data_IF_357974638713
#
_entry.id   IF_357974638713
#
_cell.length_a   1.000
_cell.length_b   1.000
_cell.length_c   1.000
_cell.angle_alpha   90.00
_cell.angle_beta   90.00
_cell.angle_gamma   90.00
#
_symmetry.space_group_name_H-M   'P 1'
#
loop_
_entity.id
_entity.type
_entity.pdbx_description
1 polymer ?
#
# COMPACT_ATOMS: atom_id res chain seq x y z
N UNK A 1 -2.30 -14.24 15.04
CA UNK A 1 -2.49 -14.39 14.15
C UNK A 1 -1.80 -15.59 12.97
N UNK A 2 -2.94 -16.25 12.48
CA UNK A 2 -2.66 -17.19 11.40
C UNK A 2 -1.48 -17.27 10.61
N UNK A 3 0.15 -18.47 10.78
CA UNK A 3 1.05 -17.85 10.22
C UNK A 3 1.19 -18.05 9.17
N UNK A 4 0.49 -18.26 7.63
CA UNK A 4 0.53 -18.37 6.79
C UNK A 4 -0.21 -16.85 5.98
N UNK A 5 -1.30 -15.89 7.20
CA UNK A 5 -1.65 -14.54 6.82
C UNK A 5 -0.63 -13.39 7.33
N UNK A 6 0.62 -13.87 8.22
CA UNK A 6 1.43 -13.08 8.62
C UNK A 6 2.65 -13.13 7.52
N UNK A 7 2.70 -14.14 7.30
CA UNK A 7 3.52 -14.27 6.04
C UNK A 7 3.46 -13.30 4.50
N UNK A 8 1.52 -13.63 4.76
CA UNK A 8 1.25 -12.90 3.44
C UNK A 8 1.62 -11.54 3.42
N UNK A 9 1.14 -11.07 4.97
CA UNK A 9 1.14 -9.57 5.16
C UNK A 9 2.47 -8.95 5.14
N UNK A 10 3.55 -9.57 5.45
CA UNK A 10 5.17 -9.16 5.62
C UNK A 10 5.13 -8.93 4.06
N UNK A 11 4.88 -10.17 3.56
CA UNK A 11 5.25 -10.30 1.73
C UNK A 11 4.51 -8.82 1.16
N UNK A 12 3.50 -8.62 1.16
CA UNK A 12 2.78 -7.31 0.98
C UNK A 12 3.25 -6.08 1.55
N UNK A 13 3.88 -6.10 2.60
CA UNK A 13 3.92 -5.05 2.78
C UNK A 13 5.57 -4.82 2.81
N UNK A 14 6.54 -5.91 2.16
CA UNK A 14 7.79 -5.92 1.89
C UNK A 14 7.46 -5.30 0.11
N UNK A 15 6.74 -5.88 -0.72
CA UNK A 15 5.99 -4.82 -1.62
C UNK A 15 5.87 -3.80 -1.74
N UNK A 16 5.01 -3.02 -0.63
CA UNK A 16 4.91 -1.85 -0.87
C UNK A 16 6.11 -0.83 -0.34
N UNK A 17 6.75 -1.55 0.83
CA UNK A 17 7.99 -0.79 1.00
C UNK A 17 9.27 -0.55 -0.13
N UNK A 18 9.53 -1.56 -0.82
CA UNK A 18 10.13 -1.65 -2.44
C UNK A 18 9.69 -0.26 -3.25
N UNK A 19 8.46 -0.08 -3.02
CA UNK A 19 8.25 1.51 -4.19
C UNK A 19 8.98 2.39 -3.06
N UNK A 20 9.30 2.60 -1.67
CA UNK A 20 9.82 3.77 -1.19
C UNK A 20 11.88 3.45 -1.71
N UNK A 21 11.71 2.35 -1.65
CA UNK A 21 13.34 2.10 -1.58
C UNK A 21 13.76 2.27 -3.35
N UNK A 22 12.74 2.31 -4.21
CA UNK A 22 13.02 2.39 -5.89
C UNK A 22 12.75 3.54 -6.43
N UNK A 23 12.02 4.51 -5.47
CA UNK A 23 11.73 5.70 -6.22
C UNK A 23 12.99 6.90 -6.38
N UNK A 24 13.41 7.79 -7.30
CA UNK A 24 14.30 8.63 -7.02
C UNK A 24 13.65 10.30 -6.43
N UNK A 25 14.08 9.87 -5.26
CA UNK A 25 13.34 10.83 -4.69
C UNK A 25 14.99 12.29 -4.31
N UNK A 26 15.86 11.97 -5.53
CA UNK A 26 16.86 13.05 -5.83
C UNK A 26 16.22 14.49 -6.06
N UNK A 27 16.14 15.66 -5.68
CA UNK A 27 15.41 16.72 -6.47
C UNK A 27 15.83 17.25 -7.27
N UNK A 28 17.07 17.28 -7.44
CA UNK A 28 17.84 17.65 -8.48
C UNK A 28 18.10 16.65 -9.73
N UNK A 29 17.78 15.32 -9.08
CA UNK A 29 18.29 14.16 -10.67
C UNK A 29 16.90 14.58 -11.94
N UNK A 30 16.95 14.26 -12.79
CA UNK A 30 15.68 14.57 -14.12
C UNK A 30 15.27 13.32 -14.26
N UNK A 31 15.30 12.86 -13.17
CA UNK A 31 14.51 11.40 -13.10
C UNK A 31 13.74 11.30 -11.61
N UNK A 32 13.81 12.28 -10.83
CA UNK A 32 13.16 12.83 -9.77
C UNK A 32 11.77 12.19 -9.72
N UNK A 33 11.29 11.37 -8.79
CA UNK A 33 9.84 10.77 -8.41
C UNK A 33 9.74 10.07 -9.58
N UNK A 34 10.58 9.46 -10.50
CA UNK A 34 10.44 8.16 -11.04
C UNK A 34 11.31 6.74 -11.02
N UNK A 35 10.46 5.43 -11.30
CA UNK A 35 11.55 4.36 -10.40
C UNK A 35 12.72 4.19 -11.42
N UNK A 36 14.29 4.29 -10.23
CA UNK A 36 15.40 3.71 -10.70
C UNK A 36 15.40 2.82 -11.70
N UNK A 37 14.94 1.79 -11.72
CA UNK A 37 14.65 0.59 -12.79
C UNK A 37 13.45 0.88 -13.22
N UNK A 38 13.88 -0.36 -14.77
CA UNK A 38 12.91 -0.82 -15.74
C UNK A 38 12.13 -1.44 -14.88
N UNK A 39 10.83 -2.05 -15.39
CA UNK A 39 9.61 -2.90 -14.80
C UNK A 39 10.75 -4.31 -14.97
N UNK A 40 11.11 -4.37 -16.01
CA UNK A 40 11.54 -6.12 -16.23
C UNK A 40 12.67 -6.83 -15.03
N UNK A 41 13.59 -5.66 -14.41
CA UNK A 41 14.37 -5.33 -13.59
C UNK A 41 14.00 -5.02 -12.40
N UNK A 42 13.20 -4.60 -12.40
CA UNK A 42 12.78 -4.13 -10.77
C UNK A 42 12.81 -4.67 -9.48
N UNK A 43 12.47 -6.12 -9.62
CA UNK A 43 12.81 -7.31 -8.60
C UNK A 43 13.88 -7.80 -7.90
N UNK A 44 14.54 -7.85 -9.35
CA UNK A 44 15.65 -8.47 -9.39
C UNK A 44 16.92 -7.43 -8.75
N UNK A 45 16.95 -6.17 -9.50
CA UNK A 45 17.60 -5.04 -8.72
C UNK A 45 17.33 -4.57 -7.29
N UNK A 46 16.34 -5.10 -6.72
CA UNK A 46 15.69 -4.67 -5.31
C UNK A 46 15.98 -6.05 -4.20
N UNK A 47 16.76 -7.32 -4.81
CA UNK A 47 17.54 -8.09 -4.14
C UNK A 47 15.67 -9.08 -3.98
N UNK A 48 14.38 -9.39 -4.68
CA UNK A 48 13.54 -9.44 -4.62
C UNK A 48 13.34 -10.42 -5.93
N UNK A 49 14.49 -11.41 -6.40
CA UNK A 49 14.56 -11.93 -7.60
C UNK A 49 13.37 -13.32 -7.47
N UNK A 50 13.64 -13.88 -6.13
CA UNK A 50 12.57 -14.82 -5.60
C UNK A 50 11.07 -14.69 -5.31
N UNK A 51 10.92 -13.42 -5.49
CA UNK A 51 9.37 -13.06 -5.17
C UNK A 51 8.37 -13.83 -6.27
N UNK A 52 8.69 -14.41 -7.24
CA UNK A 52 7.20 -14.94 -7.75
C UNK A 52 6.80 -13.98 -8.74
N UNK A 53 6.88 -12.57 -8.68
CA UNK A 53 5.99 -11.58 -9.28
C UNK A 53 7.15 -10.87 -10.90
N UNK A 54 6.17 -11.07 -11.48
CA UNK A 54 6.72 -10.11 -12.69
C UNK A 54 5.80 -8.51 -12.67
N UNK A 55 6.47 -7.55 -12.65
CA UNK A 55 5.77 -6.02 -13.39
C UNK A 55 5.21 -6.19 -14.78
N UNK A 56 3.97 -5.55 -14.84
CA UNK A 56 3.71 -5.51 -15.93
C UNK A 56 3.23 -4.00 -16.50
N UNK A 57 3.17 -3.22 -15.64
CA UNK A 57 2.59 -2.38 -15.50
C UNK A 57 3.11 -1.23 -14.43
N UNK A 58 3.83 0.09 -14.61
CA UNK A 58 4.28 1.03 -13.75
C UNK A 58 3.01 2.13 -13.19
N UNK A 59 2.53 2.28 -12.17
CA UNK A 59 1.65 2.96 -11.87
C UNK A 59 1.92 5.26 -11.17
N UNK A 60 1.72 5.84 -11.92
CA UNK A 60 1.88 7.32 -11.71
C UNK A 60 0.63 7.89 -11.41
N UNK A 61 0.58 8.96 -9.99
CA UNK A 61 -0.48 10.07 -9.75
C UNK A 61 -0.12 11.40 -10.27
N UNK A 62 -0.93 12.29 -10.04
CA UNK A 62 -0.69 13.61 -10.19
C UNK A 62 0.02 14.18 -9.08
N UNK A 63 0.33 14.91 -8.76
CA UNK A 63 1.63 15.53 -7.56
C UNK A 63 1.09 17.02 -7.23
N UNK A 64 -0.12 17.58 -7.31
CA UNK A 64 -1.11 18.27 -6.99
C UNK A 64 -1.05 18.31 -4.94
N UNK A 65 -1.57 16.91 -4.82
CA UNK A 65 -1.62 16.99 -3.25
C UNK A 65 -0.11 15.86 -2.71
N UNK A 66 0.65 15.59 -3.36
CA UNK A 66 2.07 15.01 -3.35
C UNK A 66 3.04 16.32 -3.12
N UNK A 67 2.92 17.46 -3.37
CA UNK A 67 3.81 18.52 -3.68
C UNK A 67 4.04 18.57 -2.45
N UNK A 68 3.29 18.59 -0.93
CA UNK A 68 3.08 18.52 0.70
C UNK A 68 3.83 17.66 0.94
N UNK A 69 4.32 16.61 -0.06
CA UNK A 69 5.21 15.14 0.86
C UNK A 69 6.35 14.99 -0.28
N UNK A 70 6.31 15.40 -1.21
CA UNK A 70 7.75 15.50 -1.97
C UNK A 70 8.48 16.73 -2.55
N UNK A 71 7.46 18.08 -2.10
CA UNK A 71 8.41 19.32 -3.13
C UNK A 71 7.91 19.65 -3.90
N UNK A 72 8.05 20.68 -4.69
CA UNK A 72 7.28 21.28 -5.85
C UNK A 72 7.44 20.37 -7.00
N UNK A 73 7.17 20.21 -8.01
CA UNK A 73 7.63 19.78 -9.21
C UNK A 73 6.48 20.29 -10.40
N UNK A 74 7.12 19.97 -11.45
CA UNK A 74 6.43 20.86 -12.76
C UNK A 74 5.45 19.93 -12.51
N UNK A 75 4.53 20.74 -12.97
CA UNK A 75 2.84 20.50 -12.83
C UNK A 75 2.44 19.59 -13.88
N UNK A 76 3.33 18.95 -14.77
CA UNK A 76 2.38 17.91 -16.06
C UNK A 76 3.51 16.59 -15.48
N UNK A 77 4.55 16.38 -14.38
CA UNK A 77 4.83 15.31 -14.50
C UNK A 77 4.36 14.14 -13.19
N UNK A 78 4.29 13.38 -13.95
CA UNK A 78 2.94 12.35 -12.76
C UNK A 78 4.71 11.80 -11.84
N UNK A 79 4.22 11.53 -10.50
CA UNK A 79 4.69 10.72 -9.62
C UNK A 79 4.91 9.53 -9.60
N UNK A 80 5.67 8.45 -9.66
CA UNK A 80 5.88 7.07 -9.55
C UNK A 80 5.22 6.57 -8.24
N UNK A 81 3.72 5.74 -8.40
CA UNK A 81 3.04 5.52 -6.82
C UNK A 81 3.49 4.07 -6.38
N UNK A 82 3.67 3.37 -7.75
CA UNK A 82 4.06 1.70 -7.15
C UNK A 82 3.52 1.39 -8.69
N UNK A 83 3.25 -0.18 -8.73
CA UNK A 83 3.16 -1.00 -9.68
C UNK A 83 2.23 -2.10 -9.62
N UNK A 84 2.05 -2.69 -10.77
CA UNK A 84 0.81 -3.82 -11.08
C UNK A 84 1.77 -5.18 -11.51
N UNK A 85 0.94 -5.90 -10.82
CA UNK A 85 2.83 -7.39 -10.97
C UNK A 85 1.85 -8.74 -11.05
N UNK A 86 2.62 -9.44 -11.80
CA UNK A 86 1.72 -10.90 -11.90
C UNK A 86 2.25 -12.19 -11.07
N UNK A 87 1.40 -12.70 -10.51
CA UNK A 87 2.63 -13.72 -9.50
C UNK A 87 2.70 -14.87 -10.78
N UNK A 88 3.51 -15.17 -11.31
CA UNK A 88 4.01 -16.16 -11.89
C UNK A 88 4.47 -17.76 -11.51
N UNK A 89 4.49 -17.78 -9.69
CA UNK A 89 4.68 -19.13 -9.16
C UNK A 89 3.49 -19.77 -9.48
N UNK A 90 3.44 -20.97 -10.28
CA UNK A 90 2.11 -21.54 -10.06
C UNK A 90 1.81 -22.08 -8.62
N UNK A 91 2.64 -22.60 -8.06
CA UNK A 91 2.31 -22.87 -6.37
C UNK A 91 1.54 -21.95 -5.27
N UNK A 92 1.71 -20.79 -5.47
CA UNK A 92 1.19 -20.17 -4.79
C UNK A 92 -0.63 -20.06 -5.42
N UNK A 93 -0.44 -20.19 -6.71
CA UNK A 93 -2.26 -19.74 -7.09
C UNK A 93 -3.28 -20.63 -6.56
N UNK A 94 -2.63 -21.91 -6.35
CA UNK A 94 -3.02 -23.35 -5.62
C UNK A 94 -3.50 -22.73 -4.16
N UNK A 95 -2.88 -22.11 -3.54
CA UNK A 95 -2.87 -21.89 -1.88
C UNK A 95 -3.99 -20.90 -1.76
N UNK A 96 -4.81 -19.94 -2.18
CA UNK A 96 -5.90 -19.40 -2.05
C UNK A 96 -7.60 -20.39 -2.42
N UNK A 97 -7.44 -20.98 -1.00
CA UNK A 97 -9.10 -21.42 -1.54
C UNK A 97 -10.35 -21.08 -1.23
N UNK A 98 -11.03 -21.58 -2.09
CA UNK A 98 -12.41 -20.97 -2.40
C UNK A 98 -13.15 -20.79 -1.31
N UNK A 99 -13.67 -19.79 -0.93
CA UNK A 99 -15.30 -19.49 -0.37
C UNK A 99 -16.37 -18.45 -1.27
N UNK A 100 -17.61 -19.15 -1.64
CA UNK A 100 -18.45 -18.72 -2.14
C UNK A 100 -18.49 -17.48 -1.53
N UNK A 101 -18.54 -16.25 -2.33
CA UNK A 101 -18.81 -14.54 -2.10
C UNK A 101 -20.40 -14.35 -2.81
N UNK A 102 -21.42 -14.30 -2.47
CA UNK A 102 -22.76 -13.60 -3.77
C UNK A 102 -22.92 -12.19 -3.32
N UNK A 103 -22.66 -11.47 -4.77
CA UNK A 103 -23.13 -9.96 -5.12
C UNK A 103 -23.97 -9.80 -5.32
N UNK A 104 -24.83 -9.54 -4.52
CA UNK A 104 -26.71 -9.43 -4.97
C UNK A 104 -26.59 -7.54 -6.01
N UNK A 105 -26.99 -7.92 -7.28
CA UNK A 105 -26.98 -6.72 -8.39
C UNK A 105 -28.17 -5.80 -7.98
N UNK A 106 -27.44 -4.13 -7.88
CA UNK A 106 -28.38 -3.80 -8.20
C UNK A 106 -28.22 -2.70 -9.87
N UNK A 107 -29.45 -2.75 -9.99
CA UNK A 107 -29.37 -2.40 -11.72
C UNK A 107 -29.17 -0.61 -11.69
N UNK A 108 -28.41 -0.24 -12.80
CA UNK A 108 -28.38 1.14 -13.45
C UNK A 108 -27.38 0.88 -14.10
N UNK A 109 -26.87 1.30 -15.17
CA UNK A 109 -25.75 1.71 -16.05
C UNK A 109 -25.88 2.99 -15.89
N UNK A 110 -24.76 3.73 -15.55
CA UNK A 110 -24.03 5.29 -15.34
C UNK A 110 -22.98 5.45 -15.23
N UNK A 111 -22.62 6.25 -16.41
CA UNK A 111 -20.88 6.69 -16.44
C UNK A 111 -20.42 7.59 -14.98
N UNK A 112 -19.46 7.26 -14.27
CA UNK A 112 -18.59 7.83 -13.66
C UNK A 112 -19.10 8.26 -12.08
N UNK A 113 -19.65 7.57 -11.31
CA UNK A 113 -20.57 7.79 -10.11
C UNK A 113 -20.47 6.34 -9.06
N UNK A 114 -19.47 7.03 -8.39
CA UNK A 114 -19.31 6.11 -6.75
C UNK A 114 -20.86 6.08 -6.94
N UNK A 115 -21.63 4.90 -5.86
CA UNK A 115 -23.04 4.36 -5.78
C UNK A 115 -23.71 5.87 -4.95
N UNK A 116 -24.79 6.10 -4.83
CA UNK A 116 -25.52 7.03 -4.21
C UNK A 116 -25.50 7.24 -2.52
N UNK A 117 -24.87 8.72 -2.58
CA UNK A 117 -24.62 8.81 -0.89
C UNK A 117 -23.14 8.57 -0.58
N UNK A 118 -22.24 7.62 -1.46
CA UNK A 118 -20.49 7.15 -1.32
C UNK A 118 -19.90 8.23 -1.59
N UNK A 119 -19.45 9.10 -0.52
CA UNK A 119 -18.50 10.03 -0.51
C UNK A 119 -16.54 9.69 -0.13
N UNK A 120 -16.06 10.04 -1.00
CA UNK A 120 -14.54 9.87 -1.00
C UNK A 120 -13.85 11.21 -0.46
N UNK A 121 -12.50 10.41 0.28
CA UNK A 121 -11.79 12.50 1.16
C UNK A 121 -11.92 12.39 -0.56
N UNK A 122 -11.19 14.08 -0.53
CA UNK A 122 -11.14 14.70 -1.69
C UNK A 122 -9.83 14.50 -2.40
N UNK A 123 -9.16 14.48 -1.60
CA UNK A 123 -7.70 14.13 -2.02
C UNK A 123 -7.31 13.20 -2.49
N UNK A 124 -7.72 12.51 -2.07
CA UNK A 124 -7.33 10.57 -2.42
C UNK A 124 -8.17 10.32 -3.81
N UNK A 125 -9.44 11.03 -4.19
CA UNK A 125 -9.98 10.87 -5.24
C UNK A 125 -9.34 12.01 -6.60
N UNK A 126 -9.06 13.00 -5.91
CA UNK A 126 -8.10 13.45 -6.95
C UNK A 126 -6.96 12.84 -7.57
N UNK A 127 -6.11 12.64 -6.49
CA UNK A 127 -5.17 11.93 -6.66
C UNK A 127 -5.42 10.69 -7.61
N UNK A 128 -6.52 10.04 -7.43
CA UNK A 128 -6.67 8.89 -7.86
C UNK A 128 -7.35 9.24 -9.42
N UNK A 129 -7.57 10.26 -9.89
CA UNK A 129 -8.89 10.62 -10.97
C UNK A 129 -8.04 11.46 -11.86
N UNK A 130 -7.20 12.60 -11.29
CA UNK A 130 -6.46 13.64 -11.88
C UNK A 130 -5.73 12.65 -12.88
N UNK A 131 -5.48 13.38 -14.34
CA UNK A 131 -4.54 12.79 -15.12
C UNK A 131 -3.10 13.45 -15.45
N UNK A 132 -2.17 12.65 -15.45
CA UNK A 132 -0.93 12.74 -15.81
C UNK A 132 -0.46 12.67 -17.52
N UNK A 133 0.73 13.34 -18.04
CA UNK A 133 1.44 13.36 -18.70
C UNK A 133 2.17 11.95 -19.29
N UNK A 134 1.52 11.10 -19.95
CA UNK A 134 2.58 10.30 -20.35
C UNK A 134 3.23 9.90 -21.94
N UNK A 135 4.14 9.47 -21.85
CA UNK A 135 5.16 9.51 -22.96
C UNK A 135 4.60 7.99 -23.53
N UNK A 136 3.70 7.73 -24.52
CA UNK A 136 3.79 6.45 -24.94
C UNK A 136 4.86 6.27 -26.21
N UNK A 137 5.33 5.10 -26.33
CA UNK A 137 6.04 4.43 -27.29
C UNK A 137 7.06 5.47 -28.27
N UNK A 138 7.90 4.56 -29.07
CA UNK A 138 9.17 5.34 -29.73
C UNK A 138 8.42 6.39 -30.42
N UNK A 139 7.34 6.81 -30.86
CA UNK A 139 6.70 7.48 -31.61
C UNK A 139 6.31 9.25 -30.45
N UNK A 140 6.88 9.27 -29.70
CA UNK A 140 6.80 10.61 -29.13
C UNK A 140 5.40 10.83 -28.26
N UNK A 141 3.95 10.08 -28.47
CA UNK A 141 3.08 10.40 -28.41
C UNK A 141 2.79 10.40 -26.88
N UNK A 142 2.32 11.89 -26.01
CA UNK A 142 2.05 12.14 -25.22
C UNK A 142 0.54 11.85 -24.90
N UNK A 143 0.22 10.74 -24.21
CA UNK A 143 -1.49 10.46 -23.75
C UNK A 143 -1.47 10.96 -22.47
N UNK A 144 -2.54 11.74 -22.01
CA UNK A 144 -3.04 12.44 -20.62
C UNK A 144 -3.91 11.44 -19.89
N UNK A 145 -3.46 10.19 -18.97
CA UNK A 145 -3.88 9.16 -18.32
C UNK A 145 -4.01 9.50 -16.91
N UNK A 146 -5.29 8.55 -16.21
CA UNK A 146 -5.00 9.35 -14.57
C UNK A 146 -4.61 7.93 -13.93
N UNK A 147 -4.18 8.01 -12.73
CA UNK A 147 -4.05 6.54 -11.90
C UNK A 147 -4.87 5.80 -12.18
N UNK A 148 -6.81 5.76 -12.19
CA UNK A 148 -7.49 4.88 -12.39
C UNK A 148 -7.71 4.28 -13.41
N UNK A 149 -7.10 4.92 -14.54
CA UNK A 149 -7.44 4.86 -16.08
C UNK A 149 -6.36 3.59 -16.16
N UNK A 150 -5.14 3.84 -15.87
CA UNK A 150 -4.00 2.82 -16.10
C UNK A 150 -4.24 1.91 -14.86
N UNK A 151 -4.75 1.69 -14.00
CA UNK A 151 -4.78 0.75 -13.10
C UNK A 151 -6.12 -0.07 -13.50
N UNK A 152 -7.13 0.43 -13.98
CA UNK A 152 -8.22 -0.53 -14.52
C UNK A 152 -8.38 -0.89 -15.70
N UNK A 153 -7.39 -0.06 -16.68
CA UNK A 153 -7.15 -0.67 -18.69
C UNK A 153 -5.87 -1.62 -18.13
N UNK A 154 -5.08 -1.72 -17.05
CA UNK A 154 -4.42 -2.89 -17.00
C UNK A 154 -4.66 -4.08 -16.74
N UNK A 155 -5.74 -4.09 -14.82
CA UNK A 155 -6.23 -5.02 -14.40
C UNK A 155 -7.24 -5.75 -15.86
N UNK A 156 -7.87 -5.24 -16.11
CA UNK A 156 -8.85 -5.87 -17.70
C UNK A 156 -8.22 -6.44 -18.77
N UNK A 157 -6.91 -5.76 -18.94
CA UNK A 157 -6.32 -6.36 -19.22
C UNK A 157 -5.57 -7.89 -19.43
N UNK A 158 -5.05 -7.69 -17.82
CA UNK A 158 -4.34 -9.43 -17.31
C UNK A 158 -5.83 -10.09 -17.16
N UNK A 159 -6.59 -9.80 -16.72
CA UNK A 159 -8.16 -10.72 -16.84
C UNK A 159 -8.41 -10.99 -17.90
N UNK A 160 -8.43 -10.77 -19.28
CA UNK A 160 -8.34 -10.97 -20.38
C UNK A 160 -6.91 -12.21 -21.12
N UNK A 161 -5.61 -11.74 -20.47
CA UNK A 161 -4.81 -12.89 -20.61
C UNK A 161 -4.70 -14.34 -19.51
N UNK A 162 -5.42 -14.06 -18.39
CA UNK A 162 -5.88 -15.13 -17.68
C UNK A 162 -7.29 -15.69 -17.50
N UNK A 163 -8.28 -15.45 -18.65
CA UNK A 163 -9.81 -15.89 -17.97
C UNK A 163 -9.63 -17.62 -18.56
N UNK A 164 -8.96 -18.11 -18.69
CA UNK A 164 -9.03 -19.68 -18.60
C UNK A 164 -8.64 -19.92 -17.19
N UNK A 165 -8.25 -19.36 -16.45
CA UNK A 165 -7.60 -19.60 -15.23
C UNK A 165 -8.23 -18.66 -14.12
N UNK A 166 -9.79 -18.49 -14.10
CA UNK A 166 -10.76 -17.82 -14.06
C UNK A 166 -11.17 -17.93 -12.48
N UNK A 167 -11.00 -19.25 -11.80
CA UNK A 167 -11.08 -20.14 -10.91
C UNK A 167 -10.12 -19.74 -9.84
N UNK A 168 -8.94 -19.75 -10.58
CA UNK A 168 -7.93 -18.90 -9.61
C UNK A 168 -7.19 -18.01 -9.44
N UNK A 169 -7.78 -17.44 -9.96
CA UNK A 169 -7.66 -15.26 -10.28
C UNK A 169 -8.20 -14.82 -9.06
N UNK A 170 -7.58 -13.87 -8.25
CA UNK A 170 -7.73 -12.77 -7.14
C UNK A 170 -6.82 -11.78 -7.11
N UNK A 171 -7.14 -10.97 -7.11
CA UNK A 171 -6.69 -9.58 -7.14
C UNK A 171 -5.96 -9.22 -5.82
N UNK A 172 -4.85 -8.96 -5.51
CA UNK A 172 -4.08 -8.38 -3.71
C UNK A 172 -4.03 -6.95 -4.08
N UNK A 173 -4.52 -5.71 -3.70
CA UNK A 173 -4.41 -4.22 -3.10
C UNK A 173 -3.16 -4.11 -2.14
N UNK A 174 -2.04 -3.31 -2.27
CA UNK A 174 -1.34 -2.90 -0.98
C UNK A 174 -0.81 -1.76 -1.12
N UNK A 175 -0.57 -1.20 0.16
CA UNK A 175 0.02 0.28 0.45
C UNK A 175 0.21 0.75 1.55
N UNK A 176 0.83 1.97 1.41
CA UNK A 176 1.12 2.65 2.97
C UNK A 176 0.89 3.81 2.91
N UNK A 177 0.28 4.35 4.17
CA UNK A 177 -0.52 5.41 4.43
C UNK A 177 -1.22 6.05 3.15
N UNK A 178 -0.59 7.76 2.35
CA UNK A 178 -1.28 7.79 1.27
C UNK A 178 -1.59 6.55 0.04
N UNK A 179 -0.87 5.61 -0.33
CA UNK A 179 -0.57 4.22 -1.00
C UNK A 179 -1.76 3.33 -0.70
N UNK A 180 -2.18 3.01 0.61
CA UNK A 180 -2.80 1.92 1.48
C UNK A 180 -4.89 2.92 1.34
N UNK A 181 -4.20 3.97 1.56
CA UNK A 181 -5.71 4.70 1.12
C UNK A 181 -6.11 4.56 -0.64
N UNK A 182 -5.43 4.68 -1.60
CA UNK A 182 -5.40 4.81 -3.01
C UNK A 182 -5.38 3.23 -3.45
N UNK A 183 -4.82 2.21 -2.62
CA UNK A 183 -5.16 0.98 -2.86
C UNK A 183 -6.58 0.47 -2.22
N UNK A 184 -7.20 0.92 -1.68
CA UNK A 184 -8.34 0.76 -0.54
C UNK A 184 -9.41 1.61 -1.47
N UNK A 185 -9.42 2.34 -2.16
CA UNK A 185 -9.67 2.91 -3.32
C UNK A 185 -10.09 2.28 -4.50
N UNK A 186 -8.67 1.84 -5.19
CA UNK A 186 -8.23 1.02 -5.86
C UNK A 186 -9.72 -0.12 -6.34
N UNK A 187 -9.50 -0.56 -4.82
CA UNK A 187 -9.93 -2.22 -4.86
C UNK A 187 -11.35 -2.06 -4.92
N UNK A 188 -11.99 -1.10 -4.40
CA UNK A 188 -13.48 -0.53 -3.93
C UNK A 188 -14.25 -0.60 -6.10
N UNK A 189 -13.07 0.30 -6.44
CA UNK A 189 -13.40 0.62 -7.98
C UNK A 189 -13.37 -1.01 -9.00
N UNK A 190 -12.10 -1.29 -9.08
CA UNK A 190 -12.02 -2.63 -9.68
C UNK A 190 -13.17 -3.81 -9.36
N UNK A 191 -13.64 -3.57 -8.32
CA UNK A 191 -14.23 -4.81 -7.48
C UNK A 191 -16.25 -3.95 -8.10
N UNK A 192 -16.22 -2.95 -8.12
CA UNK A 192 -17.44 -2.44 -8.80
C UNK A 192 -17.52 -2.89 -10.25
N UNK A 193 -16.42 -2.73 -10.77
CA UNK A 193 -16.44 -3.06 -12.29
C UNK A 193 -16.44 -4.30 -12.36
N UNK A 194 -15.80 -5.40 -11.76
CA UNK A 194 -16.21 -6.65 -11.56
C UNK A 194 -17.41 -7.17 -11.43
N UNK A 195 -18.17 -6.76 -10.61
CA UNK A 195 -19.79 -6.62 -10.07
C UNK A 195 -20.46 -6.66 -11.50
N UNK A 196 -20.06 -5.87 -12.19
CA UNK A 196 -21.14 -5.23 -13.43
C UNK A 196 -20.77 -6.45 -14.61
N UNK A 197 -19.89 -6.94 -14.35
CA UNK A 197 -19.13 -8.09 -15.56
C UNK A 197 -19.68 -9.68 -15.05
N UNK A 198 -20.33 -10.42 -15.98
CA UNK A 198 -21.34 -11.51 -15.97
C UNK A 198 -20.50 -12.79 -15.07
N UNK A 199 -19.10 -12.68 -15.64
CA UNK A 199 -18.45 -14.16 -15.34
C UNK A 199 -17.08 -13.18 -14.39
N UNK A 200 -16.82 -11.71 -13.80
CA UNK A 200 -16.36 -11.62 -13.21
C UNK A 200 -16.06 -11.50 -11.49
N UNK A 201 -17.22 -11.34 -11.15
CA UNK A 201 -18.04 -10.78 -9.88
C UNK A 201 -17.28 -11.62 -8.87
N UNK A 202 -17.18 -13.00 -9.08
CA UNK A 202 -16.46 -14.08 -8.55
C UNK A 202 -15.03 -13.88 -7.68
N UNK A 203 -14.18 -13.32 -8.63
CA UNK A 203 -12.76 -12.83 -8.63
C UNK A 203 -12.68 -12.45 -7.16
N UNK A 204 -12.10 -12.67 -5.95
CA UNK A 204 -11.25 -12.51 -4.79
C UNK A 204 -10.74 -10.78 -5.05
N UNK A 205 -11.25 -9.76 -3.97
CA UNK A 205 -10.32 -9.04 -4.74
C UNK A 205 -9.91 -8.36 -2.52
N UNK A 206 -8.68 -8.33 -2.31
CA UNK A 206 -8.01 -8.32 -0.94
C UNK A 206 -7.41 -6.96 -0.91
N UNK A 207 -7.05 -6.34 0.15
CA UNK A 207 -6.04 -5.37 0.31
C UNK A 207 -5.47 -5.46 1.95
N UNK A 208 -4.14 -5.05 1.86
CA UNK A 208 -3.16 -4.96 2.96
C UNK A 208 -2.97 -3.56 3.15
N UNK A 209 -3.45 -2.82 4.10
CA UNK A 209 -3.75 -1.63 4.08
C UNK A 209 -2.78 -1.10 5.32
N UNK A 210 -1.18 -0.81 5.41
CA UNK A 210 -0.40 -0.61 6.54
C UNK A 210 -0.63 1.27 6.63
N UNK A 211 -0.87 1.32 7.77
CA UNK A 211 -1.01 3.22 8.07
C UNK A 211 -2.25 3.74 7.26
N UNK A 212 -3.10 2.81 7.02
CA UNK A 212 -4.14 3.83 6.14
C UNK A 212 -4.75 4.79 6.88
N UNK A 213 -4.99 6.43 6.09
CA UNK A 213 -5.75 7.02 6.91
C UNK A 213 -7.28 6.46 6.50
N UNK A 214 -8.41 7.16 6.91
CA UNK A 214 -9.60 6.96 6.56
C UNK A 214 -10.33 6.91 5.25
N UNK A 215 -10.58 6.79 4.27
CA UNK A 215 -11.00 6.80 2.85
C UNK A 215 -12.16 7.31 2.50
N UNK A 216 -12.95 7.37 3.43
CA UNK A 216 -14.41 7.71 2.70
C UNK A 216 -15.59 7.65 4.04
N UNK A 217 -16.80 8.03 3.47
CA UNK A 217 -18.20 8.41 4.20
C UNK A 217 -18.36 6.97 5.09
N UNK A 218 -19.39 6.77 5.60
CA UNK A 218 -20.16 5.33 6.22
C UNK A 218 -20.62 4.73 5.27
N UNK A 219 -21.22 5.49 3.79
CA UNK A 219 -21.72 4.87 2.94
C UNK A 219 -21.02 3.95 2.10
N UNK A 220 -19.47 4.32 2.05
CA UNK A 220 -18.62 3.72 1.45
C UNK A 220 -17.65 2.71 2.10
N UNK A 221 -17.81 3.13 3.13
CA UNK A 221 -17.55 1.78 4.30
C UNK A 221 -18.29 0.36 4.35
N UNK A 222 -19.88 0.93 4.36
CA UNK A 222 -21.11 -0.24 3.74
C UNK A 222 -20.68 -0.94 2.40
N UNK A 223 -20.64 -0.12 1.60
CA UNK A 223 -20.31 -0.20 0.26
C UNK A 223 -18.92 -1.15 -0.21
N UNK A 224 -18.00 -0.73 0.52
CA UNK A 224 -16.84 -1.97 0.15
C UNK A 224 -17.16 -3.15 0.90
N UNK A 225 -17.83 -3.07 1.84
CA UNK A 225 -18.25 -4.42 2.58
C UNK A 225 -19.16 -5.25 2.09
N UNK A 226 -20.53 -4.38 1.45
CA UNK A 226 -21.29 -4.99 0.47
C UNK A 226 -20.76 -5.92 -0.81
N UNK A 227 -20.02 -4.90 -1.62
CA UNK A 227 -19.35 -5.65 -2.64
C UNK A 227 -18.29 -6.60 -1.97
N UNK A 228 -17.99 -6.70 -1.11
CA UNK A 228 -17.24 -8.48 -0.49
C UNK A 228 -15.59 -7.89 -0.64
N UNK A 229 -15.02 -6.70 -0.93
CA UNK A 229 -13.65 -6.65 -0.74
C UNK A 229 -13.65 -6.73 0.75
N UNK A 230 -12.35 -7.41 0.72
CA UNK A 230 -11.89 -7.54 2.23
C UNK A 230 -10.37 -6.90 2.31
N UNK A 231 -10.82 -6.40 3.18
CA UNK A 231 -9.55 -4.94 3.80
C UNK A 231 -8.82 -5.43 5.39
N UNK A 232 -7.78 -5.81 5.54
CA UNK A 232 -6.84 -5.97 6.34
C UNK A 232 -5.98 -4.46 6.48
N UNK A 233 -6.67 -3.81 8.03
CA UNK A 233 -5.45 -3.23 8.19
C UNK A 233 -4.52 -3.13 9.49
N UNK A 234 -3.22 -2.87 9.05
CA UNK A 234 -2.19 -2.91 9.76
C UNK A 234 -2.15 -1.42 10.24
N UNK A 235 -2.17 -0.69 11.81
CA UNK A 235 -2.77 0.07 12.75
C UNK A 235 -1.58 -0.12 13.91
N UNK A 236 -0.65 0.98 13.92
CA UNK A 236 0.48 1.04 14.87
C UNK A 236 -0.36 2.06 16.17
N UNK A 237 -0.72 2.05 17.18
CA UNK A 237 -1.09 2.92 17.78
C UNK A 237 -0.86 4.50 18.15
N UNK A 238 0.62 4.40 18.32
CA UNK A 238 1.36 5.47 18.30
C UNK A 238 1.21 6.27 16.98
N UNK A 239 0.94 5.52 15.81
CA UNK A 239 0.79 6.47 14.83
C UNK A 239 -0.11 7.49 14.49
N UNK A 240 -0.17 8.54 14.35
CA UNK A 240 -1.22 9.15 13.47
C UNK A 240 -2.05 9.60 12.50
N UNK A 241 -1.77 8.82 11.84
CA UNK A 241 -1.94 9.25 9.87
C UNK A 241 -3.30 8.08 10.28
N UNK A 242 -3.51 6.96 10.87
CA UNK A 242 -4.68 6.57 10.33
C UNK A 242 -5.97 6.52 11.09
N UNK A 243 -5.58 7.95 12.10
CA UNK A 243 -6.32 8.93 12.87
C UNK A 243 -6.96 9.97 12.28
N UNK A 244 -6.51 10.19 10.93
CA UNK A 244 -6.85 11.10 10.18
C UNK A 244 -7.80 10.86 8.85
N UNK A 245 -8.63 11.44 8.06
CA UNK A 245 -9.51 13.27 8.58
C UNK A 245 -10.14 12.38 9.48
N UNK A 246 -10.75 13.29 10.94
CA UNK A 246 -11.62 13.65 11.44
C UNK A 246 -11.04 13.13 12.20
N UNK A 247 -10.07 13.36 13.31
CA UNK A 247 -9.40 13.38 14.84
C UNK A 247 -10.41 13.19 15.47
N UNK A 248 -11.64 14.15 15.41
CA UNK A 248 -12.35 14.52 16.61
C UNK A 248 -13.52 13.50 16.88
N UNK A 249 -13.64 12.31 15.72
CA UNK A 249 -14.52 11.42 15.89
C UNK A 249 -13.99 9.97 16.36
N UNK A 250 -13.34 10.14 17.66
CA UNK A 250 -12.77 8.59 17.80
C UNK A 250 -13.75 7.50 18.54
N UNK A 251 -13.64 6.29 18.19
CA UNK A 251 -14.27 4.98 18.55
C UNK A 251 -14.66 4.96 20.21
N UNK A 252 -13.73 6.02 21.14
CA UNK A 252 -14.45 6.48 22.27
C UNK A 252 -15.61 7.66 22.62
N UNK A 253 -15.41 8.33 21.88
CA UNK A 253 -16.78 9.27 22.08
C UNK A 253 -18.28 8.81 21.96
N UNK A 254 -18.70 7.94 22.66
CA UNK A 254 -19.99 7.06 23.31
C UNK A 254 -21.17 7.29 22.36
N UNK A 255 -22.10 8.17 23.06
CA UNK A 255 -23.27 8.60 22.14
C UNK A 255 -23.38 9.55 21.05
N UNK A 256 -22.01 10.82 21.54
CA UNK A 256 -22.11 11.54 20.46
C UNK A 256 -21.52 11.20 18.89
N UNK A 257 -20.80 10.07 18.94
CA UNK A 257 -20.41 9.16 17.68
C UNK A 257 -21.49 8.60 16.76
N UNK A 258 -23.27 8.43 17.35
CA UNK A 258 -24.38 8.47 16.50
C UNK A 258 -24.83 10.05 16.43
N UNK A 259 -24.51 10.32 16.96
CA UNK A 259 -25.21 11.96 16.11
C UNK A 259 -24.39 12.17 15.03
N UNK A 260 -23.24 11.98 14.83
CA UNK A 260 -22.50 12.07 14.04
C UNK A 260 -22.44 12.01 12.83
N UNK A 261 -22.60 10.16 12.95
CA UNK A 261 -23.25 9.85 11.56
C UNK A 261 -23.83 10.61 10.22
N UNK A 262 -24.56 11.49 11.07
CA UNK A 262 -25.54 11.98 9.53
C UNK A 262 -24.79 13.30 9.24
N UNK A 263 -23.74 13.21 9.62
CA UNK A 263 -22.77 14.67 9.11
C UNK A 263 -21.80 14.24 7.60
N UNK A 264 -21.96 14.99 6.50
CA UNK A 264 -21.95 14.03 5.08
C UNK A 264 -20.15 14.22 5.25
N UNK A 265 -19.32 14.62 6.00
CA UNK A 265 -17.91 15.08 6.02
C UNK A 265 -17.35 13.91 7.33
N UNK A 266 -18.16 13.15 7.81
CA UNK A 266 -17.60 11.87 8.72
C UNK A 266 -16.66 10.53 7.62
N UNK A 267 -15.41 10.77 7.94
CA UNK A 267 -14.87 9.51 7.45
C UNK A 267 -14.82 8.36 7.86
N UNK A 268 -14.86 7.46 7.94
CA UNK A 268 -14.50 6.31 8.42
C UNK A 268 -13.77 4.98 7.64
N UNK A 269 -13.37 4.28 8.55
CA UNK A 269 -12.47 3.18 8.20
C UNK A 269 -13.00 2.18 7.57
N UNK A 270 -12.48 1.35 6.58
CA UNK A 270 -13.00 0.13 6.04
C UNK A 270 -12.34 -1.27 6.67
N UNK A 271 -12.95 -2.49 6.30
CA UNK A 271 -12.80 -4.10 7.17
C UNK A 271 -12.12 -3.88 8.93
N UNK A 272 -11.25 -4.68 8.77
CA UNK A 272 -10.56 -5.73 9.79
C UNK A 272 -9.51 -4.95 10.16
N UNK A 273 -9.22 -4.56 11.65
CA UNK A 273 -8.19 -3.53 12.03
C UNK A 273 -7.39 -4.76 12.55
N UNK A 274 -6.09 -4.88 12.64
CA UNK A 274 -4.67 -5.59 13.00
C UNK A 274 -3.71 -4.31 13.93
N UNK A 275 -4.15 -4.23 15.47
CA UNK A 275 -3.29 -3.53 16.21
C UNK A 275 -1.96 -3.65 16.54
N UNK A 276 -1.18 -2.89 15.74
CA UNK A 276 0.84 -3.78 16.61
C UNK A 276 0.79 -1.93 17.83
N UNK A 277 1.46 -3.00 18.56
CA UNK A 277 2.25 -2.54 19.53
C UNK A 277 3.36 -2.52 19.83
N UNK A 278 4.04 -0.99 19.88
CA UNK A 278 5.46 -0.77 20.25
C UNK A 278 6.07 -1.42 21.40
N UNK A 279 6.21 -2.53 21.70
CA UNK A 279 6.71 -3.52 22.60
C UNK A 279 7.73 -4.49 22.26
N UNK A 280 8.39 -4.19 21.37
CA UNK A 280 9.66 -4.58 20.50
C UNK A 280 10.92 -4.42 21.67
N UNK A 281 11.53 -5.14 22.06
CA UNK A 281 12.79 -4.79 22.99
C UNK A 281 13.85 -4.07 22.17
N UNK A 282 13.76 -4.02 20.55
CA UNK A 282 14.75 -3.27 19.97
C UNK A 282 14.56 -2.02 19.81
N UNK A 283 13.29 -1.28 20.19
CA UNK A 283 12.75 -0.36 19.71
C UNK A 283 13.05 0.86 21.35
N UNK A 284 13.73 1.90 20.84
CA UNK A 284 13.97 3.00 21.53
C UNK A 284 12.67 3.89 21.97
N UNK A 285 12.86 4.62 23.43
CA UNK A 285 11.70 5.50 23.35
C UNK A 285 12.21 6.53 22.25
N UNK A 286 11.14 7.05 21.74
CA UNK A 286 11.26 8.34 21.41
C UNK A 286 9.62 9.46 21.47
N UNK A 287 10.14 10.72 21.12
CA UNK A 287 8.49 11.77 21.30
C UNK A 287 8.03 12.13 19.85
N UNK A 288 9.57 11.65 18.92
CA UNK A 288 9.10 11.77 16.97
C UNK A 288 8.19 10.94 16.73
N UNK A 289 6.51 11.65 16.63
CA UNK A 289 5.43 10.70 16.26
C UNK A 289 5.61 10.21 15.04
N UNK A 290 6.22 11.00 14.11
CA UNK A 290 6.42 10.36 12.83
C UNK A 290 7.09 9.68 12.43
N UNK A 291 8.02 8.96 13.48
CA UNK A 291 9.08 7.52 13.42
C UNK A 291 7.88 6.71 13.25
N UNK A 292 6.66 6.81 13.87
CA UNK A 292 5.91 5.49 14.13
C UNK A 292 4.85 5.51 13.04
N UNK A 293 5.60 6.56 11.58
CA UNK A 293 4.54 5.98 10.73
C UNK A 293 5.71 5.38 9.82
N UNK A 294 6.73 4.82 10.17
CA UNK A 294 7.08 4.17 9.74
C UNK A 294 6.85 2.87 8.86
N UNK A 295 7.02 2.76 7.61
CA UNK A 295 6.56 1.00 7.41
C UNK A 295 7.22 0.15 7.66
N UNK A 296 9.30 -0.15 7.81
CA UNK A 296 9.56 -0.62 8.21
C UNK A 296 10.08 -0.85 9.51
N UNK A 297 9.07 0.02 10.46
CA UNK A 297 8.73 -0.43 11.59
C UNK A 297 7.59 -0.92 11.86
N UNK A 298 6.06 -1.07 11.05
CA UNK A 298 5.08 -1.36 10.53
C UNK A 298 6.06 -3.04 10.45
N UNK A 299 6.52 -3.21 9.36
CA UNK A 299 6.99 -4.86 9.13
C UNK A 299 7.91 -5.62 10.43
N UNK A 300 8.27 -4.65 11.27
CA UNK A 300 9.18 -4.89 11.95
C UNK A 300 8.41 -5.35 13.52
N UNK A 301 7.06 -4.89 13.27
CA UNK A 301 6.37 -4.94 14.64
C UNK A 301 5.42 -6.17 14.08
N UNK A 302 4.97 -6.15 13.35
CA UNK A 302 4.03 -7.48 12.39
C UNK A 302 5.03 -8.74 12.41
N UNK A 303 6.26 -8.94 12.06
CA UNK A 303 7.36 -9.67 12.35
C UNK A 303 7.81 -10.49 13.69
N UNK A 304 7.13 -9.70 14.82
CA UNK A 304 7.50 -9.94 16.38
C UNK A 304 5.67 -10.23 16.75
N UNK A 305 4.70 -10.20 15.74
CA UNK A 305 3.73 -10.04 15.96
C UNK A 305 2.85 -11.65 16.60
N UNK A 306 3.04 -12.26 17.52
CA UNK A 306 1.93 -13.12 18.13
C UNK A 306 0.88 -13.05 18.46
N UNK A 307 -0.13 -11.64 19.13
CA UNK A 307 -1.33 -11.52 19.39
C UNK A 307 -1.66 -10.28 20.35
N UNK A 308 -2.36 -10.12 20.15
CA UNK A 308 -2.73 -8.40 21.04
C UNK A 308 -2.21 -8.22 21.94
N UNK A 309 -2.41 -9.55 23.37
CA UNK A 309 -1.46 -9.52 24.54
C UNK A 309 -0.57 -10.33 24.99
N UNK A 310 0.12 -10.96 23.88
CA UNK A 310 1.23 -11.62 24.05
C UNK A 310 2.79 -10.67 23.69
N UNK A 311 3.63 -11.17 24.48
CA UNK A 311 5.25 -10.40 24.26
C UNK A 311 5.25 -10.47 22.67
N UNK A 312 6.06 -9.56 22.59
CA UNK A 312 7.13 -9.69 20.89
C UNK A 312 7.92 -10.85 20.80
N UNK A 313 7.64 -11.43 20.13
CA UNK A 313 8.23 -12.47 19.34
C UNK A 313 8.95 -13.03 17.91
N UNK A 314 10.68 -12.26 18.34
CA UNK A 314 11.13 -11.84 17.19
C UNK A 314 11.07 -13.10 16.26
N UNK A 315 10.84 -13.20 14.94
CA UNK A 315 11.00 -14.39 13.94
C UNK A 315 12.20 -14.52 13.42
N UNK A 316 13.01 -13.31 12.74
CA UNK A 316 13.95 -12.92 11.77
C UNK A 316 14.11 -11.98 11.33
N UNK A 317 13.46 -11.13 10.67
CA UNK A 317 13.60 -10.10 10.12
C UNK A 317 14.00 -9.17 10.90
N UNK A 318 15.79 -8.59 9.77
CA UNK A 318 16.56 -7.61 9.90
C UNK A 318 16.03 -6.79 11.17
N UNK A 319 16.48 -6.38 11.93
CA UNK A 319 15.98 -5.23 12.77
C UNK A 319 16.81 -3.99 12.36
N UNK A 320 17.95 -4.25 12.04
CA UNK A 320 18.51 -2.69 10.97
C UNK A 320 17.64 -2.00 10.16
N UNK A 321 16.57 -2.62 9.44
CA UNK A 321 15.66 -2.18 8.59
C UNK A 321 14.65 -1.24 9.01
N UNK A 322 14.75 -1.38 10.54
CA UNK A 322 13.81 -0.12 11.23
C UNK A 322 15.02 1.19 11.18
N UNK A 323 15.95 1.12 11.29
CA UNK A 323 17.06 2.57 10.67
C UNK A 323 17.06 3.24 10.05
N UNK A 324 15.99 2.25 8.52
CA UNK A 324 16.64 2.48 7.11
C UNK A 324 16.48 4.22 6.84
N UNK A 325 15.45 4.94 7.08
CA UNK A 325 14.77 5.93 7.15
C UNK A 325 14.37 6.56 8.44
N UNK A 326 15.12 6.56 9.85
CA UNK A 326 14.44 6.73 11.07
C UNK A 326 15.29 6.67 11.95
N UNK A 327 15.26 7.28 12.71
CA UNK A 327 16.31 6.86 14.56
C UNK A 327 15.23 6.02 15.37
N UNK A 328 15.38 4.79 15.23
CA UNK A 328 14.52 4.36 16.64
C UNK A 328 15.12 2.74 17.22
N UNK A 329 16.45 2.66 16.48
CA UNK A 329 17.00 1.13 17.40
C UNK A 329 17.48 1.64 18.62
N UNK A 330 17.71 0.95 19.82
CA UNK A 330 18.20 1.05 20.75
C UNK A 330 20.00 1.46 20.26
N UNK A 331 20.81 2.09 20.92
CA UNK A 331 22.23 2.27 20.77
C UNK A 331 23.04 1.27 20.54
N UNK A 332 22.91 0.34 21.75
CA UNK A 332 23.38 -0.58 21.83
C UNK A 332 23.64 -2.25 21.03
N UNK A 333 22.32 -1.89 19.75
CA UNK A 333 22.67 -2.40 18.15
C UNK A 333 24.04 -2.30 17.27
N UNK A 334 24.54 -1.01 17.71
CA UNK A 334 25.40 -0.59 16.48
C UNK A 334 24.36 0.08 14.97
N UNK A 335 23.39 -0.04 15.21
CA UNK A 335 23.07 -0.08 13.73
C UNK A 335 22.81 2.19 13.32
N UNK A 336 23.22 2.20 12.37
CA UNK A 336 23.27 3.88 12.07
C UNK A 336 22.08 4.48 11.83
N UNK A 337 21.44 5.39 12.44
CA UNK A 337 20.26 6.05 12.21
C UNK A 337 20.41 6.33 10.33
N UNK A 338 19.30 6.54 9.78
CA UNK A 338 19.10 6.93 8.44
C UNK A 338 19.75 6.50 7.33
N UNK A 339 20.07 5.18 8.14
CA UNK A 339 21.40 4.57 7.11
C UNK A 339 21.60 4.45 5.34
N UNK A 340 20.45 3.96 4.91
CA UNK A 340 19.61 4.49 3.54
C UNK A 340 19.85 5.58 2.80
N UNK A 341 20.05 6.75 3.87
CA UNK A 341 19.83 8.17 2.92
C UNK A 341 20.99 8.15 2.24
N UNK A 342 21.47 9.01 1.35
CA UNK A 342 22.70 8.97 0.43
C UNK A 342 23.85 9.70 1.48
N UNK A 343 23.38 10.41 2.20
CA UNK A 343 24.43 11.43 2.90
C UNK A 343 24.72 10.57 4.73
N UNK A 344 24.40 9.44 4.96
CA UNK A 344 24.65 7.83 5.40
C UNK A 344 24.91 6.52 5.15
N UNK A 345 25.54 6.66 3.42
CA UNK A 345 25.77 5.44 3.15
C UNK A 345 26.76 4.68 3.91
N UNK A 346 26.26 3.90 4.64
CA UNK A 346 26.80 3.14 5.41
C UNK A 346 26.55 1.66 5.21
N UNK A 347 25.64 1.10 5.48
CA UNK A 347 25.04 -0.67 5.52
C UNK A 347 25.11 -1.15 4.23
N UNK A 348 25.70 -2.32 4.17
CA UNK A 348 25.70 -2.96 3.03
C UNK A 348 25.18 -4.58 3.37
N UNK A 349 24.80 -4.97 2.51
CA UNK A 349 24.13 -6.26 2.57
C UNK A 349 25.00 -7.67 2.81
N UNK A 350 25.47 -8.22 3.56
CA UNK A 350 26.31 -9.30 3.94
C UNK A 350 26.00 -10.47 2.80
N UNK A 351 26.63 -11.46 3.11
CA UNK A 351 26.20 -12.80 2.06
C UNK A 351 25.21 -13.59 3.36
N UNK A 352 25.54 -13.44 4.61
CA UNK A 352 24.39 -13.65 5.31
C UNK A 352 23.23 -13.17 5.51
N UNK A 353 23.06 -12.09 4.58
CA UNK A 353 21.35 -11.69 4.47
C UNK A 353 21.18 -10.32 5.34
N UNK A 354 22.50 -9.97 6.69
CA UNK A 354 22.27 -9.28 7.52
C UNK A 354 23.14 -7.58 6.64
N UNK A 355 22.53 -6.41 6.99
CA UNK A 355 23.12 -5.20 6.64
C UNK A 355 24.19 -4.69 7.70
N UNK A 356 25.68 -4.82 7.13
CA UNK A 356 26.69 -4.69 8.21
C UNK A 356 27.33 -3.26 7.05
N UNK A 357 28.14 -2.80 7.95
CA UNK A 357 29.13 -1.06 7.80
C UNK A 357 30.12 -1.78 6.95
N UNK A 358 30.29 -1.76 5.76
CA UNK A 358 31.23 -1.99 4.98
C UNK A 358 32.62 -1.94 5.99
N UNK A 359 33.53 -2.70 6.01
CA UNK A 359 35.00 -2.60 6.23
C UNK A 359 35.85 -1.39 5.32
N UNK A 360 35.91 -0.13 5.85
CA UNK A 360 37.07 0.65 5.04
C UNK A 360 37.96 -0.35 4.39
N UNK A 361 38.06 -1.23 3.41
CA UNK A 361 38.82 -1.39 2.37
C UNK A 361 39.56 -0.04 1.87
N UNK A 362 41.18 0.15 2.71
CA UNK A 362 42.31 1.24 1.49
C UNK A 362 41.94 1.22 0.38
#
# INVERSE_FOLDING_TARGET
MVPNLKAEALRYGNLAQLCYDAIDGKSYSKNYGTCYHSKRYLFNKMGMSESGYQVTKYVYANTNLLNEVFGEKPKDQGVWLGFIAVCTDQNEIRRLGQRDIRCKRTGKDQEHHFADGVLIERGFLSCYTSTVRHHQGAAGTTVNISTRDLVVSEIERLIRVYEKEMDNLSITFTGHSLGAALATLSAYDIKQMLCTKHNFHQIPVTVFAFASPRVGNPAFAKRVEEIAVKVLRFVNKRDLVPKVPGVCMNENVGCLSKLLHWLPWTHFHVGVVLPLHNNSPFIQHTHNLAYFHNLELYLHLLDGYVGSKQPFSWSGRDHALVNKSCDLLREKYEIPPKWWQEQNKGLVKGPDGKWTQPSEEE
#
